data_IF_188530914086
#
_entry.id   IF_188530914086
#
_cell.length_a   1.000
_cell.length_b   1.000
_cell.length_c   1.000
_cell.angle_alpha   90.00
_cell.angle_beta   90.00
_cell.angle_gamma   90.00
#
_symmetry.space_group_name_H-M   'P 1'
#
loop_
_entity.id
_entity.type
_entity.pdbx_description
1 polymer ?
#
# COMPACT_ATOMS: atom_id res chain seq x y z
N UNK A 1 -13.93 -21.25 3.88
CA UNK A 1 -13.74 -20.58 3.15
C UNK A 1 -13.51 -19.92 3.14
N UNK A 2 -13.65 -20.07 3.30
CA UNK A 2 -12.58 -18.98 3.02
C UNK A 2 -12.70 -17.71 2.69
N UNK A 3 -14.05 -17.31 2.72
CA UNK A 3 -14.40 -15.61 2.04
C UNK A 3 -13.45 -15.08 3.00
N UNK A 4 -12.66 -15.63 4.39
CA UNK A 4 -11.60 -14.61 4.83
C UNK A 4 -10.74 -14.30 4.07
N UNK A 5 -10.46 -15.50 3.26
CA UNK A 5 -9.26 -15.19 2.35
C UNK A 5 -9.45 -14.16 1.04
N UNK A 6 -10.81 -13.58 1.14
CA UNK A 6 -11.11 -12.54 0.16
C UNK A 6 -10.85 -11.17 0.19
N UNK A 7 -9.60 -11.09 1.18
CA UNK A 7 -9.24 -9.72 1.82
C UNK A 7 -8.91 -9.18 0.41
N UNK A 8 -9.17 -8.25 -0.71
CA UNK A 8 -8.77 -7.37 -1.32
C UNK A 8 -7.38 -7.02 -1.03
N UNK A 9 -6.68 -7.42 -2.44
CA UNK A 9 -4.94 -7.09 -2.10
C UNK A 9 -4.61 -5.25 -1.63
N UNK A 10 -5.90 -4.37 -1.97
CA UNK A 10 -5.57 -3.46 -1.46
C UNK A 10 -5.41 -2.98 -0.23
N UNK A 11 -6.73 -4.06 0.75
CA UNK A 11 -6.61 -3.98 1.83
C UNK A 11 -5.60 -4.43 2.48
N UNK A 12 -4.68 -5.22 2.29
CA UNK A 12 -3.41 -6.02 2.58
C UNK A 12 -2.75 -5.12 2.53
N UNK A 13 -2.20 -4.26 1.29
CA UNK A 13 -1.35 -3.14 1.49
C UNK A 13 -1.17 -2.53 2.37
N UNK A 14 -2.39 -1.81 2.28
CA UNK A 14 -2.84 -0.75 3.49
C UNK A 14 -2.22 -1.13 4.87
N UNK A 15 -2.64 -1.95 5.00
CA UNK A 15 -2.03 -2.69 6.40
C UNK A 15 -0.96 -3.39 6.67
N UNK A 16 -0.08 -3.89 5.96
CA UNK A 16 1.13 -3.75 5.57
C UNK A 16 1.78 -2.57 6.22
N UNK A 17 1.34 -1.71 5.02
CA UNK A 17 2.14 -0.11 5.32
C UNK A 17 1.65 0.55 6.82
N UNK A 18 0.80 0.35 7.28
CA UNK A 18 0.50 0.95 8.67
C UNK A 18 1.45 0.15 9.73
N UNK A 19 1.46 -1.34 9.47
CA UNK A 19 2.81 -1.29 10.84
C UNK A 19 3.45 -1.10 10.33
N UNK A 20 4.09 -0.61 9.40
CA UNK A 20 5.70 0.41 9.03
C UNK A 20 5.37 1.46 9.34
N UNK A 21 5.11 2.24 9.80
CA UNK A 21 4.53 3.20 10.41
C UNK A 21 4.46 4.45 9.25
N UNK A 22 3.48 3.75 8.44
CA UNK A 22 2.84 4.49 7.26
C UNK A 22 3.74 4.73 5.93
N UNK A 23 4.87 3.60 5.89
CA UNK A 23 6.18 3.95 4.78
C UNK A 23 6.40 2.67 4.76
N UNK A 24 6.72 2.47 3.32
CA UNK A 24 7.38 1.30 2.92
C UNK A 24 7.93 1.08 1.57
N UNK A 25 8.94 0.59 1.27
CA UNK A 25 9.32 0.51 -0.24
C UNK A 25 9.11 -1.02 -0.72
N UNK A 26 8.46 -0.88 -1.77
CA UNK A 26 8.03 -1.76 -2.81
C UNK A 26 8.31 -2.75 -2.55
N UNK A 27 10.20 -3.30 -2.55
CA UNK A 27 10.60 -4.82 -2.82
C UNK A 27 10.22 -5.31 -0.94
N UNK A 28 10.23 -4.21 0.16
CA UNK A 28 10.20 -4.91 1.25
C UNK A 28 7.74 -5.48 1.09
N UNK A 29 7.89 -4.55 0.53
CA UNK A 29 6.18 -4.93 0.64
C UNK A 29 5.85 -5.76 -0.28
N UNK A 30 6.18 -6.33 -1.24
CA UNK A 30 6.58 -7.66 -1.66
C UNK A 30 6.75 -8.42 -1.18
N UNK A 31 8.15 -8.38 -0.63
CA UNK A 31 8.30 -9.80 0.35
C UNK A 31 7.52 -10.13 1.79
N UNK A 32 6.42 -8.58 2.20
CA UNK A 32 5.38 -9.33 3.26
C UNK A 32 4.15 -9.50 2.32
N UNK A 33 3.66 -9.00 1.26
CA UNK A 33 3.07 -9.57 0.42
C UNK A 33 2.87 -11.23 0.75
N UNK A 34 3.94 -11.85 0.29
CA UNK A 34 4.41 -13.05 -0.37
C UNK A 34 4.33 -13.83 0.83
N UNK A 35 4.51 -13.19 2.27
CA UNK A 35 4.77 -13.55 3.38
C UNK A 35 3.45 -14.16 4.06
N UNK A 36 1.93 -12.96 3.81
CA UNK A 36 1.09 -12.94 3.45
C UNK A 36 -0.11 -14.00 3.38
N UNK A 37 0.66 -13.93 2.06
CA UNK A 37 -0.44 -14.68 0.78
C UNK A 37 -0.09 -16.17 0.82
N UNK A 38 1.35 -16.12 0.94
CA UNK A 38 1.86 -17.87 0.29
C UNK A 38 2.65 -17.35 -1.32
N UNK A 39 2.45 -16.99 -1.83
CA UNK A 39 2.48 -16.85 -2.86
C UNK A 39 3.47 -15.31 -3.16
N UNK A 40 4.25 -14.64 -4.01
CA UNK A 40 4.81 -13.59 -4.42
C UNK A 40 3.32 -13.15 -5.71
N UNK A 41 2.80 -11.72 -5.51
CA UNK A 41 1.97 -11.32 -5.95
C UNK A 41 2.71 -10.89 -7.52
N UNK A 42 1.99 -10.90 -8.58
CA UNK A 42 2.81 -10.42 -9.82
C UNK A 42 2.87 -8.74 -9.45
N UNK A 43 3.28 -8.68 -10.48
CA UNK A 43 4.00 -6.72 -10.91
C UNK A 43 2.50 -6.49 -11.04
N UNK A 44 1.46 -6.86 -12.34
CA UNK A 44 0.53 -6.33 -12.52
C UNK A 44 -0.75 -6.16 -11.28
N UNK A 45 -0.59 -6.89 -10.45
CA UNK A 45 -1.31 -6.67 -9.52
C UNK A 45 -1.05 -6.01 -8.72
N UNK A 46 -0.14 -6.11 -7.92
CA UNK A 46 0.53 -4.89 -7.51
C UNK A 46 0.30 -3.69 -8.05
N UNK A 47 0.88 -3.48 -8.92
CA UNK A 47 0.36 -2.05 -9.54
C UNK A 47 -1.39 -1.62 -9.87
N UNK A 48 -2.20 -2.18 -10.13
CA UNK A 48 -3.08 -2.66 -10.35
C UNK A 48 -3.59 -2.20 -8.67
N UNK A 49 -3.64 -2.46 -7.52
CA UNK A 49 -3.53 -2.33 -6.30
C UNK A 49 -3.30 -0.88 -6.00
N UNK A 50 -1.38 -0.74 -5.97
CA UNK A 50 -1.47 0.84 -6.22
C UNK A 50 -2.34 1.93 -6.69
N UNK A 51 -2.32 1.58 -7.47
CA UNK A 51 -3.30 2.89 -8.29
C UNK A 51 -4.76 2.44 -7.80
N UNK A 52 -5.24 1.45 -7.63
CA UNK A 52 -6.61 2.09 -6.68
C UNK A 52 -6.68 2.41 -5.45
N UNK A 53 -5.31 2.20 -5.01
CA UNK A 53 -5.24 3.24 -3.36
C UNK A 53 -4.93 4.91 -4.00
N UNK A 54 -4.40 4.91 -4.70
CA UNK A 54 -3.82 6.02 -5.22
C UNK A 54 -4.96 7.07 -5.64
N UNK A 55 -5.48 6.26 -6.81
CA UNK A 55 -7.13 7.28 -6.90
C UNK A 55 -7.96 7.10 -5.96
N UNK A 56 -7.96 6.25 -5.04
CA UNK A 56 -8.95 6.64 -3.87
C UNK A 56 -8.24 7.86 -2.72
N UNK A 57 -7.09 8.04 -3.31
CA UNK A 57 -6.36 8.69 -1.96
C UNK A 57 -6.06 8.22 -0.77
N UNK A 58 -5.70 7.07 -0.82
CA UNK A 58 -5.26 6.20 0.22
C UNK A 58 -4.04 6.24 0.45
N UNK A 59 -3.03 6.12 -0.37
CA UNK A 59 -1.40 5.98 -0.23
C UNK A 59 -1.03 7.03 -1.30
N UNK A 60 0.28 7.08 -1.34
CA UNK A 60 1.15 7.93 -2.20
C UNK A 60 1.78 7.30 -2.59
N UNK A 61 2.49 7.15 -4.28
CA UNK A 61 3.59 6.21 -4.20
C UNK A 61 4.44 7.48 -4.96
N UNK A 62 5.85 7.48 -4.98
CA UNK A 62 7.04 7.92 -5.01
C UNK A 62 7.94 7.29 -5.76
N UNK A 63 8.66 7.71 -6.84
CA UNK A 63 9.34 6.84 -7.47
C UNK A 63 10.98 7.72 -6.66
N UNK A 64 11.57 6.23 -5.85
CA UNK A 64 13.03 7.00 -5.60
C UNK A 64 13.85 6.40 -6.50
N UNK A 65 13.77 5.60 -6.86
CA UNK A 65 15.23 5.10 -8.24
C UNK A 65 13.75 3.89 -9.21
N UNK A 66 14.87 4.02 -10.25
CA UNK A 66 14.24 3.71 -11.52
C UNK A 66 13.94 2.27 -11.29
N UNK A 67 14.32 1.66 -10.37
CA UNK A 67 13.38 0.25 -9.74
C UNK A 67 12.65 0.04 -8.76
N UNK A 68 13.05 1.74 -7.85
CA UNK A 68 12.42 1.28 -6.43
C UNK A 68 10.78 2.50 -6.27
N UNK A 69 10.25 2.42 -5.48
CA UNK A 69 9.01 3.08 -5.09
C UNK A 69 9.12 3.24 -3.71
N UNK A 70 8.44 3.88 -3.04
CA UNK A 70 7.84 4.74 -1.92
C UNK A 70 6.60 4.65 -1.96
N UNK A 71 5.82 3.42 -0.69
CA UNK A 71 4.64 3.49 -0.79
C UNK A 71 4.50 4.15 0.59
N UNK A 72 3.46 5.78 0.58
CA UNK A 72 3.00 6.06 1.93
C UNK A 72 1.56 6.22 2.20
N UNK A 73 1.27 5.09 3.23
CA UNK A 73 -0.54 5.40 3.52
C UNK A 73 -0.66 7.65 4.21
N UNK A 74 -1.61 7.70 3.39
CA UNK A 74 -2.24 9.17 3.36
C UNK A 74 -3.10 8.68 4.46
N UNK A 75 -2.82 9.79 5.99
CA UNK A 75 -3.55 9.14 7.20
C UNK A 75 -4.34 10.74 7.33
N UNK A 76 -5.85 9.86 7.55
CA UNK A 76 -6.82 10.62 7.64
C UNK A 76 -6.84 12.23 8.51
N UNK A 77 -6.23 11.77 9.82
CA UNK A 77 -5.67 12.48 10.63
C UNK A 77 -4.97 14.12 9.65
N UNK A 78 -3.60 12.97 9.38
CA UNK A 78 -3.09 14.30 8.33
C UNK A 78 -3.66 15.12 7.52
N UNK A 79 -4.49 14.70 7.32
CA UNK A 79 -5.26 15.28 6.08
C UNK A 79 -6.02 16.33 6.72
N UNK A 80 -6.83 15.71 7.43
CA UNK A 80 -7.46 17.00 8.13
C UNK A 80 -6.88 17.77 9.17
N UNK A 81 -5.58 18.12 9.87
CA UNK A 81 -4.73 18.83 10.39
C UNK A 81 -3.99 19.85 8.83
N UNK A 82 -3.59 19.51 7.65
CA UNK A 82 -3.98 20.26 6.87
C UNK A 82 -4.48 21.34 6.07
N UNK A 83 -6.21 20.53 6.43
CA UNK A 83 -7.14 21.61 5.83
C UNK A 83 -7.46 22.42 7.25
N UNK A 84 -6.89 21.95 8.71
CA UNK A 84 -7.41 22.67 9.73
C UNK A 84 -6.19 24.12 9.59
N UNK A 85 -5.47 23.81 9.10
CA UNK A 85 -3.92 24.97 9.02
C UNK A 85 -4.86 26.24 8.05
N UNK A 86 -5.50 25.74 6.84
CA UNK A 86 -5.91 26.88 5.93
C UNK A 86 -6.76 27.49 6.45
#
# INVERSE_FOLDING_TARGET
MAPWNAMPMTNLVVAIVKKRRGVILDDELIRALKKELGTEPSEAELNAALLQLEINGLVHVSQITKSKRRIEVISEEHTFLAVDED
#
